data_IF_889987539725
#
_entry.id   IF_889987539725
#
_cell.length_a   1.000
_cell.length_b   1.000
_cell.length_c   1.000
_cell.angle_alpha   90.00
_cell.angle_beta   90.00
_cell.angle_gamma   90.00
#
_symmetry.space_group_name_H-M   'P 1'
#
loop_
_entity.id
_entity.type
_entity.pdbx_description
1 polymer ?
#
# COMPACT_ATOMS: atom_id res chain seq x y z
N UNK A 1 13.01 3.58 26.17
CA UNK A 1 13.91 2.22 26.18
C UNK A 1 14.05 1.68 24.50
N UNK A 2 15.37 2.21 24.10
CA UNK A 2 15.97 1.90 22.94
C UNK A 2 15.84 0.29 22.54
N UNK A 3 15.12 0.17 21.82
CA UNK A 3 14.86 -1.48 21.13
C UNK A 3 15.62 -1.51 19.92
N UNK A 4 16.37 -2.44 19.37
CA UNK A 4 17.13 -2.89 18.20
C UNK A 4 16.15 -2.45 16.99
N UNK A 5 15.05 -2.39 17.32
CA UNK A 5 14.13 -1.54 15.81
C UNK A 5 13.92 0.01 15.76
N UNK A 6 13.92 0.44 16.85
CA UNK A 6 14.02 1.84 17.14
C UNK A 6 15.01 2.61 17.05
N UNK A 7 16.16 1.78 17.14
CA UNK A 7 17.61 2.37 17.12
C UNK A 7 17.85 2.10 15.54
N UNK A 8 17.55 1.20 14.96
CA UNK A 8 17.52 1.03 13.75
C UNK A 8 17.27 1.89 12.78
N UNK A 9 15.45 2.16 13.22
CA UNK A 9 14.57 2.70 11.80
C UNK A 9 14.90 4.58 11.81
N UNK A 10 14.70 4.53 13.03
CA UNK A 10 15.12 6.21 13.28
C UNK A 10 16.56 6.66 12.88
N UNK A 11 17.70 5.98 12.78
CA UNK A 11 18.96 6.62 12.56
C UNK A 11 19.57 5.73 11.27
N UNK A 12 18.83 5.63 9.98
CA UNK A 12 19.03 5.06 8.83
C UNK A 12 18.68 5.86 7.60
N UNK A 13 19.74 6.75 7.06
CA UNK A 13 19.25 7.08 5.90
C UNK A 13 18.67 6.36 4.76
N UNK A 14 18.32 7.34 3.47
CA UNK A 14 17.61 6.38 2.24
C UNK A 14 18.20 5.08 1.80
N UNK A 15 19.44 4.77 2.69
CA UNK A 15 19.86 3.57 2.14
C UNK A 15 19.15 2.48 2.43
N UNK A 16 18.90 2.55 4.09
CA UNK A 16 18.06 1.34 4.48
C UNK A 16 17.00 1.15 3.50
N UNK A 17 16.33 2.53 3.07
CA UNK A 17 15.06 1.95 2.03
C UNK A 17 15.45 1.51 1.20
N UNK A 18 17.10 1.94 -0.13
CA UNK A 18 17.31 1.55 -1.02
C UNK A 18 17.96 -0.22 -0.99
N UNK A 19 18.29 -0.24 0.04
CA UNK A 19 18.58 -2.04 0.59
C UNK A 19 17.16 -3.18 0.93
N UNK A 20 16.57 -2.36 1.65
CA UNK A 20 15.11 -2.82 1.56
C UNK A 20 14.50 -3.48 0.45
N UNK A 21 14.26 -2.45 -0.67
CA UNK A 21 14.16 -2.76 -1.97
C UNK A 21 14.60 -3.48 -2.97
N UNK A 22 15.96 -3.29 -2.78
CA UNK A 22 17.13 -4.24 -3.34
C UNK A 22 16.78 -5.62 -3.06
N UNK A 23 16.34 -5.71 -1.40
CA UNK A 23 16.49 -7.17 -0.88
C UNK A 23 14.91 -8.32 -0.98
N UNK A 24 13.92 -7.11 -2.09
CA UNK A 24 12.65 -7.97 -2.30
C UNK A 24 13.00 -8.81 -3.29
N UNK A 25 12.56 -10.13 -3.19
CA UNK A 25 12.34 -10.99 -4.17
C UNK A 25 12.38 -10.70 -5.51
N UNK A 26 13.00 -10.68 -6.31
CA UNK A 26 12.43 -9.92 -7.95
C UNK A 26 12.32 -11.40 -8.33
N UNK A 27 10.92 -12.26 -8.71
CA UNK A 27 10.46 -13.70 -8.97
C UNK A 27 10.98 -13.65 -10.78
N UNK A 28 11.74 -14.26 -11.19
CA UNK A 28 12.12 -14.12 -12.34
C UNK A 28 10.75 -14.01 -13.34
N UNK A 29 10.77 -13.62 -14.53
CA UNK A 29 9.93 -13.47 -15.35
C UNK A 29 9.07 -15.07 -15.55
N UNK A 30 9.62 -16.09 -15.75
CA UNK A 30 9.08 -17.37 -15.72
C UNK A 30 8.12 -17.53 -14.43
N UNK A 31 8.22 -16.82 -13.25
CA UNK A 31 7.44 -16.85 -11.90
C UNK A 31 5.99 -16.20 -12.62
N UNK A 32 6.09 -15.37 -13.11
CA UNK A 32 4.96 -14.41 -13.86
C UNK A 32 4.71 -15.40 -14.84
N UNK A 33 4.99 -15.73 -15.61
CA UNK A 33 4.33 -16.58 -16.65
C UNK A 33 4.18 -17.69 -16.23
N UNK A 34 4.36 -18.44 -14.83
CA UNK A 34 3.35 -19.84 -14.36
C UNK A 34 2.08 -19.28 -13.96
N UNK A 35 2.07 -18.01 -13.31
CA UNK A 35 0.78 -17.30 -12.84
C UNK A 35 0.23 -16.91 -13.95
N UNK A 36 0.30 -16.12 -15.09
CA UNK A 36 0.07 -16.03 -16.87
C UNK A 36 -0.91 -16.92 -17.43
N UNK A 37 0.21 -17.98 -17.55
CA UNK A 37 -0.68 -19.24 -18.30
C UNK A 37 -1.47 -19.82 -17.35
N UNK A 38 -1.72 -19.86 -16.36
CA UNK A 38 -2.80 -19.95 -15.28
C UNK A 38 -3.85 -19.10 -15.57
N UNK A 39 -3.78 -17.81 -15.39
CA UNK A 39 -4.75 -16.90 -15.54
C UNK A 39 -5.62 -16.93 -17.45
N UNK A 40 -4.65 -16.81 -18.28
CA UNK A 40 -5.22 -17.18 -19.90
C UNK A 40 -5.44 -18.31 -20.15
N UNK A 41 -5.40 -19.90 -19.66
CA UNK A 41 -6.07 -21.07 -19.81
C UNK A 41 -7.63 -20.89 -18.84
N UNK A 42 -7.88 -19.97 -18.11
CA UNK A 42 -8.49 -20.57 -17.13
C UNK A 42 -9.71 -18.87 -16.81
N UNK A 43 -8.98 -17.78 -17.44
CA UNK A 43 -9.52 -16.31 -16.95
C UNK A 43 -9.94 -15.72 -18.19
N UNK A 44 -10.97 -14.96 -17.99
CA UNK A 44 -12.00 -13.79 -18.74
C UNK A 44 -10.78 -13.09 -18.93
N UNK A 45 -10.91 -12.12 -20.47
CA UNK A 45 -10.17 -10.94 -21.07
C UNK A 45 -10.12 -9.58 -20.31
N UNK A 46 -11.24 -9.69 -19.21
CA UNK A 46 -11.39 -8.40 -18.67
C UNK A 46 -10.74 -7.65 -17.64
N UNK A 47 -9.90 -7.97 -17.33
CA UNK A 47 -8.90 -7.69 -15.82
C UNK A 47 -8.63 -6.50 -15.66
N UNK A 48 -9.18 -5.50 -15.72
CA UNK A 48 -9.42 -3.91 -14.84
C UNK A 48 -9.70 -3.98 -13.37
N UNK A 49 -10.46 -4.85 -13.50
CA UNK A 49 -10.78 -4.46 -11.66
C UNK A 49 -10.05 -5.99 -10.97
N UNK A 50 -10.67 -5.92 -9.81
CA UNK A 50 -10.26 -7.37 -8.68
C UNK A 50 -10.88 -8.01 -8.66
N UNK A 51 -11.69 -9.02 -9.89
CA UNK A 51 -13.00 -9.31 -9.53
C UNK A 51 -13.49 -10.54 -8.21
N UNK A 52 -14.47 -10.45 -7.67
CA UNK A 52 -15.27 -11.51 -7.01
C UNK A 52 -15.17 -13.09 -7.92
N UNK A 53 -14.21 -14.11 -7.74
CA UNK A 53 -14.64 -15.14 -8.85
C UNK A 53 -13.28 -15.87 -9.07
N UNK A 54 -12.66 -14.78 -9.03
CA UNK A 54 -11.34 -14.82 -10.05
C UNK A 54 -9.95 -15.41 -9.06
N UNK A 55 -8.96 -15.90 -9.23
CA UNK A 55 -8.19 -16.80 -8.41
C UNK A 55 -6.99 -15.85 -8.02
N UNK A 56 -6.67 -14.77 -8.05
CA UNK A 56 -6.66 -13.53 -7.51
C UNK A 56 -7.25 -13.09 -6.37
N UNK A 57 -8.41 -13.07 -6.47
CA UNK A 57 -9.41 -12.26 -5.73
C UNK A 57 -9.07 -12.29 -4.14
N UNK A 58 -8.27 -13.41 -3.41
CA UNK A 58 -8.46 -13.73 -1.79
C UNK A 58 -6.93 -12.82 -1.94
N UNK A 59 -6.55 -12.60 -2.97
CA UNK A 59 -4.88 -11.47 -2.44
C UNK A 59 -5.17 -10.02 -2.07
N UNK A 60 -6.46 -10.03 -3.48
CA UNK A 60 -6.69 -9.01 -3.59
C UNK A 60 -7.70 -7.79 -2.25
N UNK A 61 -8.80 -9.11 -1.91
CA UNK A 61 -9.57 -9.00 -1.10
C UNK A 61 -8.83 -8.68 0.62
N UNK A 62 -7.99 -9.66 1.06
CA UNK A 62 -7.02 -9.56 1.94
C UNK A 62 -5.95 -8.61 1.77
N UNK A 63 -5.59 -7.60 0.73
CA UNK A 63 -4.46 -6.30 0.92
C UNK A 63 -5.66 -5.41 0.93
N UNK A 64 -6.69 -5.08 0.57
CA UNK A 64 -7.94 -4.52 0.55
C UNK A 64 -8.46 -4.00 1.80
N UNK A 65 -8.88 -5.27 2.33
CA UNK A 65 -9.14 -5.31 3.73
C UNK A 65 -7.80 -4.96 4.86
N UNK A 66 -6.84 -5.19 4.00
CA UNK A 66 -5.84 -4.69 5.62
C UNK A 66 -5.14 -2.97 5.32
N UNK A 67 -5.49 -2.51 3.93
CA UNK A 67 -5.55 -1.32 4.34
C UNK A 67 -7.01 -0.20 4.94
N UNK A 68 -8.06 -0.24 4.06
CA UNK A 68 -9.24 -0.22 4.99
C UNK A 68 -9.23 -0.42 6.67
N UNK A 69 -8.67 -1.32 7.17
CA UNK A 69 -8.70 -2.02 8.40
C UNK A 69 -7.47 -1.28 9.60
N UNK A 70 -6.75 -0.50 8.82
CA UNK A 70 -4.86 -0.16 8.97
C UNK A 70 -4.37 -1.00 9.92
N UNK A 71 -4.30 -2.44 9.05
CA UNK A 71 -3.52 -3.62 9.83
C UNK A 71 -4.56 -4.36 11.08
N UNK A 72 -5.80 -3.80 11.39
CA UNK A 72 -6.38 -4.51 12.47
C UNK A 72 -6.81 -5.71 11.66
N UNK A 73 -6.71 -6.09 10.74
CA UNK A 73 -7.15 -7.37 9.92
C UNK A 73 -6.02 -8.64 10.06
N UNK A 74 -4.93 -8.43 10.62
CA UNK A 74 -3.82 -8.89 11.02
C UNK A 74 -4.18 -9.52 12.52
N UNK A 75 -4.37 -10.83 12.63
CA UNK A 75 -4.75 -11.50 14.13
C UNK A 75 -3.55 -11.49 14.92
N UNK A 76 -3.57 -11.04 16.22
CA UNK A 76 -2.02 -11.81 17.10
C UNK A 76 -2.70 -12.45 18.26
N UNK A 77 -2.67 -14.43 18.03
CA UNK A 77 -3.60 -14.19 18.84
C UNK A 77 -2.41 -14.47 20.58
N UNK A 78 -3.25 -14.57 22.02
CA UNK A 78 -2.18 -14.34 22.79
C UNK A 78 -2.06 -15.70 23.43
N UNK A 79 -1.88 -16.93 22.52
CA UNK A 79 -1.52 -18.00 22.94
C UNK A 79 -0.46 -18.09 22.06
N UNK A 80 -0.02 -17.29 21.00
CA UNK A 80 1.13 -17.52 20.41
C UNK A 80 2.10 -15.95 20.48
N UNK A 81 1.65 -14.66 20.82
CA UNK A 81 2.11 -13.40 20.46
C UNK A 81 1.31 -12.99 22.19
N UNK A 82 2.85 -11.99 22.64
CA UNK A 82 2.61 -11.20 23.86
C UNK A 82 3.50 -9.62 23.41
N UNK A 83 3.14 -8.47 24.71
CA UNK A 83 3.54 -7.55 24.20
C UNK A 83 2.78 -6.88 23.04
N UNK A 84 1.88 -6.45 22.58
CA UNK A 84 1.64 -6.39 21.45
C UNK A 84 0.94 -4.86 21.46
N UNK A 85 1.69 -4.03 20.56
CA UNK A 85 1.62 -3.03 20.68
C UNK A 85 1.77 -2.58 18.66
N UNK A 86 0.33 -1.59 18.39
CA UNK A 86 0.10 -0.80 17.30
C UNK A 86 -0.13 0.46 17.31
N UNK A 87 0.83 0.91 16.54
CA UNK A 87 0.95 3.12 16.51
C UNK A 87 0.49 3.01 15.34
N UNK A 88 -0.20 3.51 14.93
CA UNK A 88 -0.94 4.59 13.75
C UNK A 88 -1.07 5.92 13.74
N UNK A 89 -0.21 6.54 12.71
CA UNK A 89 0.05 7.84 12.58
C UNK A 89 -0.70 8.43 11.08
N UNK A 90 -1.47 9.28 11.31
CA UNK A 90 -2.37 9.86 10.53
C UNK A 90 -3.73 8.85 9.71
N UNK A 91 -4.54 8.05 10.90
CA UNK A 91 -5.31 6.65 10.48
C UNK A 91 -6.56 7.26 10.08
N UNK A 92 -6.46 9.03 10.58
CA UNK A 92 -7.95 9.62 10.02
C UNK A 92 -7.76 9.70 8.14
N UNK A 93 -6.51 10.03 7.33
CA UNK A 93 -6.76 9.52 6.29
C UNK A 93 -6.29 8.31 5.12
N UNK A 94 -7.41 8.59 4.84
CA UNK A 94 -7.50 6.97 3.33
C UNK A 94 -6.23 6.91 2.82
N UNK A 95 -5.67 5.91 2.46
CA UNK A 95 -4.48 5.94 1.23
C UNK A 95 -5.38 6.31 -0.02
N UNK A 96 -5.41 7.51 -0.28
CA UNK A 96 -6.07 7.68 -1.31
C UNK A 96 -5.50 7.27 -2.85
N UNK A 97 -4.68 7.11 -3.13
CA UNK A 97 -4.58 5.77 -4.23
C UNK A 97 -4.79 3.91 -4.34
N UNK A 98 -5.59 3.95 -3.12
CA UNK A 98 -6.13 2.41 -2.96
C UNK A 98 -7.81 2.48 -2.60
N UNK A 99 -8.12 3.55 -2.71
CA UNK A 99 -9.71 4.16 -2.72
C UNK A 99 -10.75 2.34 -2.82
N UNK A 100 -11.82 2.06 -2.15
CA UNK A 100 -12.68 1.41 -2.73
C UNK A 100 -13.02 1.01 -3.93
N UNK A 101 -13.49 2.55 -4.53
CA UNK A 101 -13.95 2.53 -5.60
C UNK A 101 -12.71 1.77 -6.78
N UNK A 102 -11.56 1.36 -6.56
CA UNK A 102 -10.50 1.03 -7.15
C UNK A 102 -10.79 -0.71 -7.55
N UNK A 103 -11.94 -1.13 -6.86
CA UNK A 103 -12.70 -2.72 -6.36
C UNK A 103 -13.56 -2.87 -6.62
N UNK A 104 -14.18 -3.82 -7.15
CA UNK A 104 -15.30 -4.37 -7.83
C UNK A 104 -16.14 -5.28 -6.99
N UNK A 105 -16.08 -5.77 -5.71
CA UNK A 105 -16.53 -6.10 -4.30
C UNK A 105 -16.50 -5.07 -3.16
N UNK A 106 -17.21 -5.81 -2.53
CA UNK A 106 -17.31 -5.16 -1.45
C UNK A 106 -16.94 -5.42 -0.26
N UNK A 107 -16.33 -4.58 0.60
CA UNK A 107 -15.30 -5.15 1.72
C UNK A 107 -15.41 -4.08 2.86
N UNK A 108 -15.39 -4.26 4.17
CA UNK A 108 -15.38 -3.52 4.63
C UNK A 108 -14.48 -3.69 6.18
N UNK A 109 -14.04 -2.23 6.88
CA UNK A 109 -12.66 -2.44 8.08
C UNK A 109 -13.22 -3.54 9.14
N UNK A 110 -12.39 -4.38 9.01
CA UNK A 110 -12.23 -5.39 10.41
C UNK A 110 -11.41 -5.17 11.92
N UNK A 111 -11.95 -5.71 12.65
CA UNK A 111 -11.36 -5.50 13.82
C UNK A 111 -10.42 -6.73 14.32
N UNK A 112 -9.64 -7.14 14.62
CA UNK A 112 -9.15 -8.51 14.79
C UNK A 112 -8.10 -8.37 16.29
N UNK A 113 -8.38 -7.52 16.69
CA UNK A 113 -7.34 -7.07 18.17
C UNK A 113 -7.71 -7.84 18.88
N UNK A 114 -7.08 -8.39 19.72
CA UNK A 114 -6.45 -8.81 21.38
C UNK A 114 -7.04 -7.79 22.22
N UNK A 115 -8.02 -7.74 23.68
CA UNK A 115 -8.28 -7.25 24.58
C UNK A 115 -7.54 -6.52 25.19
N UNK A 116 -6.36 -7.36 24.91
CA UNK A 116 -5.27 -7.06 25.60
C UNK A 116 -3.53 -5.84 25.02
N UNK A 117 -4.24 -5.90 23.27
CA UNK A 117 -3.35 -5.14 23.08
C UNK A 117 -3.44 -3.63 23.03
N UNK A 118 -1.99 -2.76 23.42
CA UNK A 118 -1.99 -1.22 22.95
C UNK A 118 -2.15 -0.85 21.89
N UNK A 119 -2.97 0.12 21.56
CA UNK A 119 -2.91 0.94 20.06
C UNK A 119 -2.26 2.21 20.64
N UNK A 120 -1.87 2.88 19.89
CA UNK A 120 -1.75 4.48 19.84
C UNK A 120 -1.82 5.42 18.87
N UNK A 121 -2.88 5.85 18.71
CA UNK A 121 -3.10 7.07 17.39
C UNK A 121 -2.49 8.23 18.00
N UNK A 122 -1.42 8.93 16.35
CA UNK A 122 -0.97 9.88 16.44
C UNK A 122 -0.86 10.72 15.32
N UNK A 123 -1.76 11.74 15.45
CA UNK A 123 -1.77 12.52 14.41
C UNK A 123 -0.69 13.45 13.96
N UNK A 124 0.14 13.13 13.19
CA UNK A 124 1.31 14.44 12.74
C UNK A 124 1.28 14.47 11.36
N UNK A 125 1.35 15.13 10.49
CA UNK A 125 1.31 15.26 9.09
C UNK A 125 2.54 16.09 8.57
N UNK A 126 2.96 15.98 9.57
CA UNK A 126 4.26 16.00 9.24
C UNK A 126 5.40 15.13 8.99
N UNK A 127 5.13 13.71 9.62
CA UNK A 127 5.55 12.64 9.48
C UNK A 127 4.94 11.95 8.61
N UNK A 128 6.29 11.40 7.63
CA UNK A 128 6.22 10.84 6.38
C UNK A 128 5.66 11.59 5.55
N UNK A 129 5.81 12.97 5.61
CA UNK A 129 5.81 13.56 4.29
C UNK A 129 6.19 13.51 3.23
N UNK A 130 6.36 14.11 1.85
CA UNK A 130 6.66 14.26 0.64
C UNK A 130 6.31 15.22 -0.13
N UNK A 131 7.00 15.98 -0.64
CA UNK A 131 6.66 17.10 -1.50
C UNK A 131 6.74 16.76 -3.05
N UNK A 132 5.37 16.32 -3.62
CA UNK A 132 5.06 15.76 -4.96
C UNK A 132 4.59 16.65 -5.65
N UNK A 133 5.42 16.72 -7.11
CA UNK A 133 4.87 17.41 -8.55
C UNK A 133 3.98 16.01 -9.01
N UNK A 134 3.87 16.31 -10.59
CA UNK A 134 3.04 15.47 -11.30
C UNK A 134 4.48 14.47 -11.82
N UNK A 135 5.46 14.90 -12.08
CA UNK A 135 7.05 14.11 -12.42
C UNK A 135 6.79 12.90 -10.75
N UNK A 136 6.66 13.18 -9.98
CA UNK A 136 6.65 12.33 -8.75
C UNK A 136 5.80 11.45 -8.87
N UNK A 137 4.59 11.64 -9.04
CA UNK A 137 3.33 10.62 -9.22
C UNK A 137 3.86 9.70 -10.10
N UNK A 138 4.05 10.36 -11.80
CA UNK A 138 4.09 9.51 -12.33
C UNK A 138 5.21 8.27 -11.78
N UNK A 139 6.68 9.05 -11.20
CA UNK A 139 7.42 8.12 -11.04
C UNK A 139 7.00 6.99 -9.63
N UNK A 140 6.13 7.20 -8.96
CA UNK A 140 5.28 6.60 -8.21
C UNK A 140 4.12 5.23 -8.74
N UNK A 141 3.35 5.59 -9.73
CA UNK A 141 2.78 5.09 -10.09
C UNK A 141 3.44 3.68 -11.16
N UNK A 142 4.72 4.45 -11.82
CA UNK A 142 5.93 3.51 -12.27
C UNK A 142 5.92 2.31 -11.57
N UNK A 143 6.56 2.74 -10.02
CA UNK A 143 7.14 1.87 -9.38
C UNK A 143 6.21 1.19 -8.34
N UNK A 144 4.83 1.23 -8.35
CA UNK A 144 4.01 0.86 -7.74
C UNK A 144 2.99 -0.50 -8.35
N UNK A 145 2.62 0.16 -9.48
CA UNK A 145 2.56 -0.74 -10.96
C UNK A 145 3.09 -0.82 -12.31
N UNK A 146 3.79 -1.64 -11.74
CA UNK A 146 4.57 -2.12 -13.28
C UNK A 146 4.05 -2.64 -14.20
N UNK A 147 4.72 -1.82 -15.46
CA UNK A 147 3.55 -2.12 -16.59
C UNK A 147 2.29 -1.62 -16.69
N UNK A 148 1.91 -0.48 -16.26
CA UNK A 148 0.72 -0.22 -16.09
C UNK A 148 0.11 0.57 -17.06
N UNK A 149 0.87 1.45 -17.93
CA UNK A 149 0.87 1.88 -19.40
C UNK A 149 0.43 0.69 -20.14
N UNK A 150 1.17 -0.38 -20.59
CA UNK A 150 0.28 -1.57 -21.42
C UNK A 150 -0.63 -2.06 -20.99
N UNK A 151 -0.97 -2.14 -19.41
CA UNK A 151 -2.36 -2.99 -18.94
C UNK A 151 -3.03 -2.02 -19.20
N UNK A 152 -3.12 -0.87 -19.19
CA UNK A 152 -4.15 0.28 -19.31
C UNK A 152 -4.81 0.16 -20.76
N UNK A 153 -3.70 0.01 -21.84
CA UNK A 153 -4.12 0.25 -23.27
C UNK A 153 -4.41 1.29 -23.78
N UNK A 154 -5.53 1.77 -24.59
CA UNK A 154 -6.21 2.70 -24.98
C UNK A 154 -6.32 3.82 -23.58
N UNK A 155 -6.88 3.19 -22.50
CA UNK A 155 -7.47 3.88 -21.61
C UNK A 155 -6.09 4.78 -20.71
N UNK A 156 -4.48 3.96 -20.79
CA UNK A 156 -3.46 5.16 -20.79
C UNK A 156 -3.67 6.82 -20.82
N UNK A 157 -4.24 7.28 -22.07
CA UNK A 157 -4.83 8.56 -22.01
C UNK A 157 -5.97 9.41 -21.13
N UNK A 158 -6.37 8.28 -20.58
CA UNK A 158 -7.23 9.05 -19.06
C UNK A 158 -6.02 9.47 -17.83
N UNK A 159 -5.31 8.68 -17.71
CA UNK A 159 -4.25 8.56 -16.82
C UNK A 159 -3.37 9.23 -16.93
N UNK A 160 -2.75 9.94 -18.31
CA UNK A 160 -1.94 11.09 -18.74
C UNK A 160 -3.00 12.59 -18.49
N UNK A 161 -3.61 11.94 -19.03
CA UNK A 161 -5.04 13.45 -18.69
C UNK A 161 -5.21 13.54 -16.88
N UNK A 162 -5.34 12.50 -16.34
CA UNK A 162 -5.52 12.67 -15.15
C UNK A 162 -4.17 13.51 -14.71
N UNK A 163 -2.83 13.47 -14.97
CA UNK A 163 -1.33 13.58 -14.44
C UNK A 163 -1.87 15.08 -14.86
N UNK A 164 -2.38 15.44 -15.78
CA UNK A 164 -1.99 16.93 -16.51
C UNK A 164 -2.64 17.66 -15.52
N UNK A 165 -4.06 17.59 -15.44
CA UNK A 165 -5.38 18.14 -14.02
C UNK A 165 -4.63 18.29 -13.17
N UNK A 166 -4.09 17.50 -12.41
CA UNK A 166 -3.16 17.29 -11.37
C UNK A 166 -2.31 18.33 -11.44
N UNK A 167 -1.44 18.54 -12.55
CA UNK A 167 -0.20 19.63 -12.71
C UNK A 167 -0.30 20.82 -13.01
N UNK A 168 -1.72 20.70 -13.27
CA UNK A 168 -2.19 22.28 -13.71
C UNK A 168 -3.14 22.79 -12.19
N UNK A 169 -3.57 21.71 -11.79
CA UNK A 169 -4.34 22.10 -10.37
C UNK A 169 -2.74 22.55 -9.14
N UNK A 170 -1.42 22.07 -9.76
CA UNK A 170 -0.82 22.45 -8.12
C UNK A 170 -0.14 23.62 -8.93
N UNK A 171 -0.12 24.37 -9.92
CA UNK A 171 0.35 25.69 -10.72
C UNK A 171 -0.34 26.86 -9.14
N UNK A 172 -1.26 26.40 -8.74
CA UNK A 172 -1.58 27.55 -7.81
C UNK A 172 -0.90 27.36 -6.32
N UNK A 173 -0.04 26.03 -6.48
CA UNK A 173 0.72 25.85 -5.12
C UNK A 173 2.42 25.77 -5.74
N UNK A 174 2.29 26.78 -6.23
CA UNK A 174 4.07 26.91 -7.21
C UNK A 174 4.31 25.58 -7.70
N UNK A 175 3.52 24.79 -8.11
CA UNK A 175 3.95 23.69 -8.83
C UNK A 175 4.33 22.31 -7.88
N UNK A 176 4.19 22.07 -6.66
CA UNK A 176 4.89 21.49 -5.99
C UNK A 176 3.28 21.09 -4.36
N UNK A 177 2.67 19.83 -3.97
CA UNK A 177 1.97 20.43 -2.93
C UNK A 177 3.12 18.69 -1.92
N UNK A 178 2.58 19.13 -0.46
CA UNK A 178 3.31 18.67 0.83
C UNK A 178 2.02 17.35 0.48
N UNK A 179 2.44 15.97 0.70
CA UNK A 179 1.77 14.70 0.76
C UNK A 179 2.28 13.76 2.17
N UNK A 180 1.13 13.27 2.89
CA UNK A 180 1.60 12.77 3.46
C UNK A 180 0.50 11.55 3.99
N UNK A 181 1.06 10.71 4.34
CA UNK A 181 0.48 9.18 4.37
C UNK A 181 0.13 8.76 5.72
N UNK A 182 -1.20 7.52 5.75
CA UNK A 182 -1.04 7.22 6.96
C UNK A 182 0.10 5.98 7.44
N UNK A 183 0.57 5.48 8.31
CA UNK A 183 1.41 4.56 8.56
C UNK A 183 1.19 3.67 9.63
N UNK A 184 0.96 2.38 9.52
CA UNK A 184 0.77 1.13 10.70
C UNK A 184 2.31 0.49 11.33
N UNK A 185 2.79 0.51 12.29
CA UNK A 185 3.98 -0.22 13.01
C UNK A 185 2.64 -1.38 13.75
N UNK A 186 2.86 -2.40 13.42
CA UNK A 186 3.17 -3.61 14.59
C UNK A 186 4.17 -4.57 15.26
N UNK A 187 4.17 -4.14 16.53
CA UNK A 187 5.26 -4.74 17.24
C UNK A 187 4.62 -5.99 18.04
N UNK A 188 5.35 -6.65 18.01
CA UNK A 188 4.71 -7.82 18.62
C UNK A 188 5.95 -9.15 19.19
N UNK A 189 5.89 -9.53 20.35
CA UNK A 189 6.92 -10.46 20.56
C UNK A 189 6.43 -12.51 20.73
N UNK A 190 6.63 -12.98 19.74
CA UNK A 190 6.51 -14.42 20.05
C UNK A 190 7.12 -15.10 21.49
N UNK A 191 5.87 -15.93 21.53
CA UNK A 191 6.52 -16.74 22.85
C UNK A 191 7.42 -17.51 22.87
#
# INVERSE_FOLDING_TARGET
LETPFTTGAIQQDARFWREYIASRPSPSEDFFHVIQEYHSSHGDPTTALAHDGTPGFAFHQRAAEALVSQLDNIALPSREWEHVVRYKWNPDVPLLFNSKDGYDFDFEPVDRRESGEVTNEIHDRTWWQDEWDADRIKAYLDSVYPSYIDKAGSRYAEIEQGIEEFREALKGFGGKATVSFPVVLILATKK
#
